data_IF_972585625245
#
_entry.id   IF_972585625245
#
_cell.length_a   1.000
_cell.length_b   1.000
_cell.length_c   1.000
_cell.angle_alpha   90.00
_cell.angle_beta   90.00
_cell.angle_gamma   90.00
#
_symmetry.space_group_name_H-M   'P 1'
#
loop_
_entity.id
_entity.type
_entity.pdbx_description
1 polymer ?
#
# COMPACT_ATOMS: atom_id res chain seq x y z
N UNK A 1 -18.00 18.10 26.83
CA UNK A 1 -16.57 17.34 26.29
C UNK A 1 -17.48 15.80 26.64
N UNK A 2 -18.13 15.05 25.28
CA UNK A 2 -18.48 13.64 25.15
C UNK A 2 -16.81 12.92 24.84
N UNK A 3 -16.64 11.65 25.38
CA UNK A 3 -15.39 10.98 25.19
C UNK A 3 -15.16 10.41 23.84
N UNK A 4 -13.89 11.00 22.89
CA UNK A 4 -13.83 10.55 21.65
C UNK A 4 -13.11 9.06 21.21
N UNK A 5 -13.53 8.45 22.43
CA UNK A 5 -12.82 7.11 22.27
C UNK A 5 -13.83 6.25 21.75
N UNK A 6 -15.09 6.56 20.94
CA UNK A 6 -16.38 6.20 20.09
C UNK A 6 -16.34 5.53 18.92
N UNK A 7 -15.20 5.83 18.41
CA UNK A 7 -15.23 6.14 16.73
C UNK A 7 -14.38 4.52 16.12
N UNK A 8 -13.17 5.01 16.51
CA UNK A 8 -12.19 4.24 16.20
C UNK A 8 -12.35 2.29 16.75
N UNK A 9 -12.90 1.80 17.78
CA UNK A 9 -13.47 0.94 17.32
C UNK A 9 -14.37 -0.07 16.93
N UNK A 10 -15.51 1.12 16.58
CA UNK A 10 -16.56 0.71 15.77
C UNK A 10 -16.44 0.66 14.32
N UNK A 11 -15.47 1.71 13.78
CA UNK A 11 -14.63 1.69 12.38
C UNK A 11 -14.04 0.47 12.06
N UNK A 12 -13.10 0.33 13.19
CA UNK A 12 -12.16 -0.88 13.03
C UNK A 12 -13.30 -2.22 12.78
N UNK A 13 -14.28 -2.63 13.80
CA UNK A 13 -14.96 -3.59 13.50
C UNK A 13 -16.02 -3.64 11.80
N UNK A 14 -16.28 -2.09 11.49
CA UNK A 14 -17.07 -2.12 10.37
C UNK A 14 -16.41 -2.20 9.55
N UNK A 15 -15.03 -1.52 9.49
CA UNK A 15 -13.71 -1.82 8.19
C UNK A 15 -13.26 -3.52 8.30
N UNK A 16 -13.41 -4.11 9.26
CA UNK A 16 -13.11 -5.96 9.02
C UNK A 16 -14.39 -6.70 8.67
N UNK A 17 -15.96 -5.81 8.54
CA UNK A 17 -16.71 -6.53 8.46
C UNK A 17 -17.20 -6.40 7.25
N UNK A 18 -16.61 -5.01 6.02
CA UNK A 18 -17.10 -4.55 5.17
C UNK A 18 -15.56 -5.69 4.61
N UNK A 19 -14.44 -5.91 4.35
CA UNK A 19 -13.86 -6.71 3.92
C UNK A 19 -13.91 -7.79 3.38
N UNK A 20 -15.36 -8.26 4.24
CA UNK A 20 -16.03 -9.66 3.91
C UNK A 20 -17.06 -9.57 3.26
N UNK A 21 -17.73 -8.64 3.37
CA UNK A 21 -19.45 -8.58 2.75
C UNK A 21 -18.78 -7.69 0.95
N UNK A 22 -19.19 -8.37 0.16
CA UNK A 22 -19.51 -7.44 -1.28
C UNK A 22 -19.62 -6.37 -0.90
N UNK A 23 -18.81 -5.38 -1.82
CA UNK A 23 -19.14 -3.72 -1.66
C UNK A 23 -20.68 -3.46 -1.72
N UNK A 24 -21.72 -2.77 -0.84
CA UNK A 24 -22.82 -2.45 -1.77
C UNK A 24 -22.69 -1.14 -2.79
N UNK A 25 -22.05 -1.42 -3.99
CA UNK A 25 -21.78 -0.24 -4.71
C UNK A 25 -23.18 0.59 -5.13
N UNK A 26 -24.67 0.46 -4.67
CA UNK A 26 -25.53 1.16 -5.10
C UNK A 26 -25.72 2.08 -3.83
N UNK A 27 -25.47 1.83 -2.72
CA UNK A 27 -25.51 2.39 -1.69
C UNK A 27 -24.08 3.06 -1.13
N UNK A 28 -23.09 3.14 -2.10
CA UNK A 28 -22.06 3.92 -2.24
C UNK A 28 -22.24 5.08 -2.99
N UNK A 29 -22.88 4.66 -4.33
CA UNK A 29 -22.65 5.85 -5.47
C UNK A 29 -24.35 6.47 -4.94
N UNK A 30 -25.37 6.29 -3.94
CA UNK A 30 -26.04 6.69 -3.33
C UNK A 30 -26.12 8.00 -2.57
N UNK A 31 -24.63 8.30 -1.64
CA UNK A 31 -24.37 8.62 -0.62
C UNK A 31 -23.93 9.99 -0.90
N UNK A 32 -24.25 11.15 -0.46
CA UNK A 32 -24.09 12.50 -0.90
C UNK A 32 -23.47 13.27 0.46
N UNK A 33 -23.38 12.66 1.72
CA UNK A 33 -22.71 13.28 2.65
C UNK A 33 -20.86 12.73 2.22
N UNK A 34 -20.07 13.69 2.24
CA UNK A 34 -18.43 13.63 1.84
C UNK A 34 -17.99 12.84 2.92
N UNK A 35 -18.15 13.18 3.98
CA UNK A 35 -17.36 12.75 5.05
C UNK A 35 -17.80 11.17 5.61
N UNK A 36 -19.30 10.58 4.92
CA UNK A 36 -19.28 9.19 5.70
C UNK A 36 -19.13 8.37 4.01
N UNK A 37 -19.01 9.57 3.02
CA UNK A 37 -18.78 8.38 1.96
C UNK A 37 -17.37 8.11 1.93
N UNK A 38 -16.27 9.19 2.19
CA UNK A 38 -14.64 8.62 2.77
C UNK A 38 -14.76 7.53 3.88
N UNK A 39 -15.69 7.55 4.97
CA UNK A 39 -15.43 6.42 6.05
C UNK A 39 -15.72 5.20 5.08
N UNK A 40 -17.35 5.45 4.57
CA UNK A 40 -17.78 3.85 3.86
C UNK A 40 -17.02 3.28 2.36
N UNK A 41 -16.17 4.62 1.58
CA UNK A 41 -15.54 3.41 0.70
C UNK A 41 -14.07 2.61 1.56
N UNK A 42 -13.63 3.59 2.28
CA UNK A 42 -12.21 3.39 2.64
C UNK A 42 -11.62 1.44 2.77
N UNK A 43 -12.65 1.28 3.53
CA UNK A 43 -12.40 -0.03 3.93
C UNK A 43 -12.29 -0.52 2.56
N UNK A 44 -13.19 -0.49 1.76
CA UNK A 44 -12.78 -1.21 0.32
C UNK A 44 -11.98 -1.20 -0.78
N UNK A 45 -11.78 -0.07 -0.61
CA UNK A 45 -10.57 0.77 -0.95
C UNK A 45 -8.98 0.55 -0.64
N UNK A 46 -8.95 0.26 0.99
CA UNK A 46 -7.38 -0.24 1.86
C UNK A 46 -7.83 -0.94 2.27
N UNK A 47 -8.20 -1.97 2.50
CA UNK A 47 -8.30 -3.15 2.78
C UNK A 47 -7.27 -3.05 4.41
N UNK A 48 -6.30 -3.61 4.55
CA UNK A 48 -5.40 -3.64 5.42
C UNK A 48 -4.66 -2.21 6.10
N UNK A 49 -4.70 -1.42 4.89
CA UNK A 49 -4.43 -0.23 5.30
C UNK A 49 -5.63 0.27 5.88
N UNK A 50 -6.30 0.32 5.66
CA UNK A 50 -7.51 0.72 6.67
C UNK A 50 -7.75 0.65 8.22
N UNK A 51 -7.58 -0.39 8.43
CA UNK A 51 -7.13 -0.65 10.11
C UNK A 51 -6.12 0.09 10.56
N UNK A 52 -5.06 0.63 10.11
CA UNK A 52 -3.58 1.00 10.76
C UNK A 52 -4.60 2.75 10.64
N UNK A 53 -5.30 3.56 9.39
CA UNK A 53 -6.07 4.52 9.72
C UNK A 53 -6.67 4.84 10.63
N UNK A 54 -7.79 4.35 10.99
CA UNK A 54 -8.84 4.35 11.93
C UNK A 54 -8.32 4.36 12.92
N UNK A 55 -7.60 3.93 13.43
CA UNK A 55 -6.80 3.68 14.76
C UNK A 55 -6.24 5.13 15.09
N UNK A 56 -5.71 5.43 14.31
CA UNK A 56 -5.16 7.16 14.18
C UNK A 56 -6.04 8.37 14.93
N UNK A 57 -5.42 9.16 15.94
CA UNK A 57 -6.06 10.07 16.09
C UNK A 57 -6.86 10.57 15.06
N UNK A 58 -7.93 11.62 15.55
CA UNK A 58 -9.37 11.59 14.47
C UNK A 58 -8.58 12.42 13.32
N UNK A 59 -8.12 13.64 13.37
CA UNK A 59 -7.61 15.00 12.68
C UNK A 59 -6.58 14.03 11.62
N UNK A 60 -5.51 13.20 12.06
CA UNK A 60 -4.40 12.34 11.09
C UNK A 60 -5.25 11.34 11.02
N UNK A 61 -6.30 10.26 11.10
CA UNK A 61 -6.68 9.39 10.44
C UNK A 61 -7.74 10.33 9.58
N UNK A 62 -8.42 11.62 9.69
CA UNK A 62 -9.66 12.15 8.45
C UNK A 62 -7.56 12.41 7.51
N UNK A 63 -7.16 12.74 7.68
CA UNK A 63 -6.24 13.43 6.59
C UNK A 63 -5.46 11.97 5.94
N UNK A 64 -5.39 11.03 6.67
CA UNK A 64 -4.48 9.82 6.11
C UNK A 64 -5.89 9.32 5.24
N UNK A 65 -6.84 9.27 5.63
CA UNK A 65 -8.32 8.66 4.52
C UNK A 65 -7.98 9.41 3.47
N UNK A 66 -8.15 10.68 3.09
CA UNK A 66 -8.34 11.32 2.23
C UNK A 66 -6.90 11.51 1.18
N UNK A 67 -5.53 11.29 1.68
CA UNK A 67 -4.52 11.13 1.04
C UNK A 67 -4.22 9.66 0.37
N UNK A 68 -4.80 8.43 1.05
CA UNK A 68 -5.16 6.95 0.69
C UNK A 68 -5.93 7.19 -0.57
N UNK A 69 -7.08 7.84 -0.52
CA UNK A 69 -8.20 7.52 -0.96
C UNK A 69 -7.58 8.47 -2.68
N UNK A 70 -6.74 9.54 -2.42
CA UNK A 70 -5.96 9.67 -3.96
C UNK A 70 -5.17 9.43 -4.50
N UNK A 71 -4.62 8.21 -3.42
CA UNK A 71 -3.10 7.60 -4.23
C UNK A 71 -3.80 6.56 -4.60
N UNK A 72 -4.90 5.80 -3.93
CA UNK A 72 -5.64 4.51 -4.93
C UNK A 72 -6.38 4.73 -5.82
N UNK A 73 -7.16 6.50 -6.16
CA UNK A 73 -7.23 6.68 -7.65
C UNK A 73 -6.13 6.98 -8.45
N UNK A 74 -5.24 7.46 -8.18
CA UNK A 74 -4.12 6.66 -9.09
C UNK A 74 -3.49 5.81 -9.33
N UNK A 75 -3.62 4.59 -8.17
CA UNK A 75 -3.34 3.96 -8.65
C UNK A 75 -4.59 2.98 -9.50
N UNK A 76 -5.54 3.57 -9.29
CA UNK A 76 -6.83 3.04 -10.68
C UNK A 76 -6.37 3.36 -11.95
N UNK A 77 -5.88 4.63 -12.59
CA UNK A 77 -5.17 5.12 -13.61
C UNK A 77 -3.92 4.38 -13.86
N UNK A 78 -3.33 3.82 -13.15
CA UNK A 78 -1.92 2.38 -13.12
C UNK A 78 -2.97 1.30 -13.69
N UNK A 79 -3.82 0.84 -13.13
CA UNK A 79 -4.22 -0.54 -13.29
C UNK A 79 -5.49 -1.00 -14.16
N UNK A 80 -6.24 0.55 -14.23
CA UNK A 80 -7.74 -0.15 -15.18
C UNK A 80 -7.40 1.20 -16.80
N UNK A 81 -6.53 1.44 -16.94
CA UNK A 81 -6.10 2.42 -18.45
C UNK A 81 -6.37 1.42 -19.43
N UNK A 82 -6.80 2.11 -20.38
CA UNK A 82 -6.66 1.57 -21.24
C UNK A 82 -5.49 0.53 -21.69
N UNK A 83 -4.83 1.75 -22.12
CA UNK A 83 -3.57 2.03 -22.54
C UNK A 83 -2.54 2.71 -22.10
N UNK A 84 -1.15 2.20 -22.28
CA UNK A 84 0.35 3.31 -21.68
C UNK A 84 0.37 4.60 -21.91
N UNK A 85 -0.61 5.38 -22.89
CA UNK A 85 -0.46 6.57 -22.89
C UNK A 85 -1.56 7.10 -22.42
N UNK A 86 -2.84 6.70 -22.37
CA UNK A 86 -4.36 6.53 -21.48
C UNK A 86 -3.83 7.06 -20.15
N UNK A 87 -3.30 5.99 -19.58
CA UNK A 87 -2.33 6.02 -17.97
C UNK A 87 -1.64 7.06 -17.87
N UNK A 88 -0.28 7.18 -18.55
CA UNK A 88 0.42 8.74 -18.19
C UNK A 88 -0.34 9.77 -18.63
N UNK A 89 -1.26 9.42 -19.19
CA UNK A 89 -2.01 10.88 -19.34
C UNK A 89 -3.21 11.47 -18.37
N UNK A 90 -3.42 9.87 -17.49
CA UNK A 90 -4.62 10.23 -16.15
C UNK A 90 -3.91 10.40 -14.74
N UNK A 91 -2.83 9.86 -15.01
CA UNK A 91 -1.71 10.18 -13.83
C UNK A 91 -1.52 11.37 -13.68
N UNK A 92 -1.15 12.29 -15.34
CA UNK A 92 -0.45 13.04 -14.83
C UNK A 92 -1.52 14.76 -14.97
N UNK A 93 -3.13 14.22 -15.43
CA UNK A 93 -4.13 14.94 -15.42
C UNK A 93 -4.57 14.91 -13.55
N UNK A 94 -4.76 13.74 -13.34
CA UNK A 94 -4.81 14.09 -11.71
C UNK A 94 -4.22 14.36 -10.70
N UNK A 95 -3.08 14.69 -11.04
CA UNK A 95 -2.02 15.09 -10.34
C UNK A 95 -2.35 16.39 -10.35
N UNK A 96 -1.87 17.10 -11.81
CA UNK A 96 -1.83 18.77 -12.15
C UNK A 96 -3.28 19.36 -11.89
N UNK A 97 -4.51 18.27 -11.15
CA UNK A 97 -5.74 19.09 -10.29
C UNK A 97 -5.29 19.94 -9.02
N UNK A 98 -4.37 19.35 -8.39
CA UNK A 98 -4.01 20.01 -7.25
C UNK A 98 -3.46 21.24 -7.39
N UNK A 99 -3.07 21.60 -8.70
CA UNK A 99 -2.71 23.51 -8.24
C UNK A 99 -3.45 24.02 -9.02
N UNK A 100 -4.89 23.65 -9.05
CA UNK A 100 -6.56 24.00 -9.40
C UNK A 100 -7.02 24.78 -8.72
N UNK A 101 -8.04 25.75 -8.39
CA UNK A 101 -8.60 26.27 -7.79
C UNK A 101 -10.18 27.03 -8.49
N UNK A 102 -11.01 26.24 -8.67
CA UNK A 102 -11.26 24.67 -7.83
C UNK A 102 -10.79 23.97 -8.59
N UNK A 103 -10.71 22.81 -8.13
CA UNK A 103 -10.17 21.64 -8.18
C UNK A 103 -11.01 20.83 -9.89
N UNK A 104 -10.09 20.21 -11.18
CA UNK A 104 -11.14 20.40 -12.10
C UNK A 104 -11.99 18.71 -11.56
N UNK A 105 -12.81 18.05 -12.05
CA UNK A 105 -13.09 17.01 -12.15
C UNK A 105 -11.53 16.02 -12.95
N UNK A 106 -11.48 14.24 -12.11
CA UNK A 106 -10.41 13.86 -12.97
C UNK A 106 -11.16 13.35 -13.84
N UNK A 107 -10.49 12.69 -14.75
CA UNK A 107 -10.65 12.00 -15.78
C UNK A 107 -11.22 10.76 -15.74
N UNK A 108 -12.71 10.36 -16.39
CA UNK A 108 -13.30 9.19 -16.34
C UNK A 108 -12.01 8.58 -16.93
N UNK A 109 -12.51 6.87 -16.62
CA UNK A 109 -12.08 5.40 -16.74
C UNK A 109 -13.47 5.16 -17.05
N UNK A 110 -13.53 4.40 -18.59
CA UNK A 110 -14.39 3.40 -19.08
C UNK A 110 -14.79 2.51 -18.04
N UNK A 111 -16.02 2.02 -17.64
CA UNK A 111 -16.45 1.03 -16.61
C UNK A 111 -16.00 0.00 -17.82
N UNK A 112 -16.25 -0.27 -18.93
CA UNK A 112 -16.49 -1.63 -18.97
C UNK A 112 -14.97 -2.63 -18.86
N UNK A 113 -13.60 -1.69 -18.24
CA UNK A 113 -12.71 -2.09 -18.00
C UNK A 113 -12.77 -2.56 -15.93
N UNK A 114 -13.48 -2.42 -15.89
CA UNK A 114 -13.99 -3.19 -14.05
C UNK A 114 -13.63 -4.72 -14.38
N UNK A 115 -12.63 -5.84 -13.98
CA UNK A 115 -12.97 -7.05 -13.72
C UNK A 115 -13.70 -8.02 -12.76
N UNK A 116 -13.67 -7.15 -11.63
CA UNK A 116 -15.12 -7.75 -10.47
C UNK A 116 -15.34 -6.20 -9.63
N UNK A 117 -15.88 -6.69 -8.82
CA UNK A 117 -16.61 -5.57 -7.82
C UNK A 117 -15.52 -4.53 -7.21
N UNK A 118 -14.71 -5.13 -6.90
CA UNK A 118 -13.19 -4.11 -6.02
C UNK A 118 -12.67 -3.26 -7.23
N UNK A 119 -12.74 -3.54 -8.79
CA UNK A 119 -12.37 -2.28 -9.64
C UNK A 119 -13.28 -1.67 -10.04
N UNK A 120 -14.90 -1.88 -9.79
CA UNK A 120 -16.06 -1.11 -9.53
C UNK A 120 -15.91 -0.24 -8.55
N UNK A 121 -15.69 -0.76 -7.13
CA UNK A 121 -15.27 0.50 -6.51
C UNK A 121 -14.52 1.48 -6.36
N UNK A 122 -13.37 1.30 -7.34
CA UNK A 122 -12.27 2.11 -7.68
C UNK A 122 -12.36 3.32 -8.72
N UNK A 123 -13.16 2.67 -9.54
CA UNK A 123 -14.08 3.27 -10.62
C UNK A 123 -14.94 4.63 -9.98
N UNK A 124 -15.70 4.06 -8.96
CA UNK A 124 -17.00 4.97 -8.22
C UNK A 124 -16.24 5.41 -7.50
N UNK A 125 -15.08 5.05 -6.75
CA UNK A 125 -14.14 5.75 -6.49
C UNK A 125 -13.96 7.05 -6.94
N UNK A 126 -13.05 7.15 -8.52
CA UNK A 126 -13.01 8.40 -9.29
C UNK A 126 -14.06 9.28 -9.72
N UNK A 127 -15.82 8.21 -10.07
CA UNK A 127 -16.58 9.50 -11.04
C UNK A 127 -17.13 10.05 -8.79
N UNK A 128 -16.95 9.56 -7.84
CA UNK A 128 -17.24 10.18 -7.07
C UNK A 128 -16.43 10.94 -5.80
N UNK A 129 -14.92 11.59 -6.91
CA UNK A 129 -14.26 12.43 -6.13
C UNK A 129 -14.08 13.69 -5.82
N UNK A 130 -15.61 14.03 -6.21
CA UNK A 130 -15.48 15.51 -5.80
C UNK A 130 -15.89 15.60 -4.13
N UNK A 131 -16.62 13.98 -3.44
CA UNK A 131 -16.79 13.83 -2.22
C UNK A 131 -15.46 13.68 -1.46
N UNK A 132 -15.10 13.53 -1.83
CA UNK A 132 -13.30 13.11 -1.65
C UNK A 132 -12.33 14.68 -1.28
N UNK A 133 -12.69 15.38 -2.57
CA UNK A 133 -12.68 17.16 -2.46
C UNK A 133 -13.38 18.17 -1.90
N UNK A 134 -14.27 17.62 -1.58
CA UNK A 134 -14.97 18.40 -0.30
C UNK A 134 -14.34 18.26 1.09
N UNK A 135 -13.93 16.74 1.30
CA UNK A 135 -13.34 16.84 2.93
C UNK A 135 -11.85 17.45 2.50
N UNK A 136 -11.13 16.96 1.65
CA UNK A 136 -9.66 17.67 1.52
C UNK A 136 -9.50 18.94 1.66
N UNK A 137 -11.00 20.03 1.03
CA UNK A 137 -10.95 21.15 1.33
C UNK A 137 -10.98 21.72 2.61
N UNK A 138 -11.88 21.13 3.69
CA UNK A 138 -12.06 21.49 5.09
C UNK A 138 -10.46 20.72 5.61
N UNK A 139 -9.22 20.09 5.44
CA UNK A 139 -8.17 20.19 6.01
C UNK A 139 -7.10 21.55 5.87
N UNK A 140 -6.51 21.64 6.99
CA UNK A 140 -5.56 22.30 7.19
C UNK A 140 -4.69 22.49 5.89
N UNK A 141 -4.36 24.39 6.18
CA UNK A 141 -3.50 24.42 4.37
C UNK A 141 -1.92 23.50 4.44
N UNK A 142 -1.54 23.66 5.26
CA UNK A 142 -0.11 22.74 5.43
C UNK A 142 -0.45 21.27 4.85
N UNK A 143 -1.47 21.25 5.81
CA UNK A 143 -2.07 19.03 5.33
C UNK A 143 -2.57 18.87 3.78
N UNK A 144 -3.38 20.46 3.06
CA UNK A 144 -3.22 19.94 2.18
C UNK A 144 -2.49 19.77 0.96
N UNK A 145 -1.44 21.34 1.75
CA UNK A 145 -0.42 21.26 0.54
C UNK A 145 0.64 19.61 0.66
N UNK A 146 1.05 18.99 1.62
CA UNK A 146 1.21 17.80 2.25
C UNK A 146 0.85 16.97 1.10
N UNK A 147 -0.20 16.55 1.03
CA UNK A 147 -1.06 15.84 0.20
C UNK A 147 -0.54 15.93 -1.37
N UNK A 148 -0.63 17.63 -1.96
CA UNK A 148 -0.75 17.43 -2.71
C UNK A 148 0.71 17.58 -3.46
N UNK A 149 1.87 17.23 -2.40
CA UNK A 149 3.14 17.26 -2.86
C UNK A 149 3.02 15.55 -2.84
N UNK A 150 2.56 14.91 -1.82
CA UNK A 150 1.90 13.21 -2.32
C UNK A 150 1.79 12.87 -3.18
N UNK A 151 0.65 13.38 -3.94
CA UNK A 151 -0.24 12.99 -5.51
C UNK A 151 0.94 13.32 -6.57
N UNK A 152 1.61 14.11 -5.96
CA UNK A 152 2.48 14.59 -7.10
C UNK A 152 3.96 13.79 -7.42
N UNK A 153 4.22 13.51 -6.56
CA UNK A 153 5.56 12.45 -7.05
C UNK A 153 5.03 11.79 -6.76
N UNK A 154 4.22 10.54 -6.08
CA UNK A 154 3.42 9.41 -6.68
C UNK A 154 3.13 8.84 -8.13
N UNK A 155 2.89 9.92 -8.87
CA UNK A 155 2.04 10.12 -10.20
C UNK A 155 3.45 10.23 -10.73
N UNK A 156 4.03 10.98 -10.41
CA UNK A 156 5.39 11.21 -11.05
C UNK A 156 6.30 9.76 -11.35
N UNK A 157 6.37 9.40 -10.45
CA UNK A 157 7.05 7.78 -9.79
C UNK A 157 6.06 6.65 -10.83
N UNK A 158 4.80 6.67 -11.04
CA UNK A 158 3.97 5.90 -11.67
C UNK A 158 4.19 6.04 -13.15
N UNK A 159 4.27 7.45 -13.52
CA UNK A 159 4.05 7.73 -15.11
C UNK A 159 5.65 7.54 -15.47
N UNK A 160 6.90 7.11 -14.68
CA UNK A 160 8.27 6.86 -14.97
C UNK A 160 7.97 5.37 -14.79
N UNK A 161 7.54 5.01 -14.07
CA UNK A 161 7.17 2.96 -14.01
C UNK A 161 6.38 2.64 -15.41
N UNK A 162 5.23 3.41 -15.78
CA UNK A 162 3.94 3.16 -16.98
C UNK A 162 5.34 3.09 -17.79
N UNK A 163 5.66 4.33 -18.40
CA UNK A 163 6.86 4.51 -19.13
C UNK A 163 7.64 3.25 -19.24
N UNK A 164 8.88 3.13 -18.24
CA UNK A 164 9.86 1.90 -18.23
C UNK A 164 9.10 0.57 -18.12
N UNK A 165 7.66 0.36 -18.51
CA UNK A 165 7.64 -0.65 -18.99
C UNK A 165 7.57 -0.79 -19.92
N UNK A 166 6.15 -0.16 -20.53
CA UNK A 166 6.51 0.26 -22.12
C UNK A 166 7.49 0.06 -23.13
N UNK A 167 8.33 0.50 -22.45
CA UNK A 167 9.80 0.78 -23.50
C UNK A 167 10.45 -0.60 -23.18
N UNK A 168 10.54 -1.25 -22.09
CA UNK A 168 11.11 -2.57 -21.82
C UNK A 168 9.88 -4.12 -21.79
N UNK A 169 9.18 -3.97 -22.54
CA UNK A 169 8.13 -5.31 -22.82
C UNK A 169 7.40 -5.52 -21.93
N UNK A 170 7.14 -4.93 -20.93
CA UNK A 170 6.54 -5.17 -20.04
C UNK A 170 7.26 -5.84 -18.31
N UNK A 171 8.48 -5.71 -18.23
CA UNK A 171 9.43 -5.41 -17.35
C UNK A 171 10.18 -5.04 -16.94
N UNK A 172 10.48 -4.96 -15.63
CA UNK A 172 11.72 -4.05 -14.79
C UNK A 172 13.02 -4.64 -15.09
N UNK A 173 14.25 -4.21 -15.37
CA UNK A 173 15.54 -4.43 -15.38
C UNK A 173 16.12 -4.90 -14.55
N UNK A 174 15.60 -4.90 -12.91
CA UNK A 174 16.73 -5.10 -11.93
C UNK A 174 16.27 -4.22 -10.64
N UNK A 175 16.81 -4.59 -9.90
CA UNK A 175 16.51 -3.94 -8.47
C UNK A 175 16.41 -2.89 -7.78
N UNK A 176 17.08 -1.90 -8.88
CA UNK A 176 17.35 -0.54 -9.04
C UNK A 176 15.90 0.28 -9.24
N UNK A 177 15.51 -0.27 -10.59
CA UNK A 177 14.20 -0.15 -10.98
C UNK A 177 13.42 -0.48 -9.89
N UNK A 178 13.22 -1.87 -9.26
CA UNK A 178 12.29 -2.63 -8.62
C UNK A 178 12.16 -1.06 -7.47
N UNK A 179 13.27 -0.81 -6.64
CA UNK A 179 13.46 -0.16 -5.45
C UNK A 179 12.62 1.10 -5.70
N UNK A 180 13.30 1.66 -7.07
CA UNK A 180 12.79 3.12 -7.13
C UNK A 180 11.14 3.31 -7.46
N UNK A 181 10.70 1.67 -7.79
CA UNK A 181 9.25 1.78 -8.39
C UNK A 181 8.35 1.62 -6.23
N UNK A 182 8.77 0.68 -5.98
CA UNK A 182 8.32 0.51 -4.03
C UNK A 182 8.33 2.49 -3.67
N UNK A 183 9.71 3.02 -3.55
CA UNK A 183 9.98 3.98 -3.01
C UNK A 183 9.03 4.96 -4.05
N UNK A 184 8.14 4.77 -5.11
CA UNK A 184 7.25 5.81 -5.95
C UNK A 184 5.51 5.50 -5.24
N UNK A 185 5.67 4.41 -5.04
CA UNK A 185 4.17 3.78 -5.07
C UNK A 185 3.98 3.35 -3.49
N UNK A 186 4.99 3.54 -2.20
CA UNK A 186 4.61 2.78 -0.95
C UNK A 186 5.25 4.38 -0.23
N UNK A 187 6.88 4.56 -0.81
CA UNK A 187 7.49 5.09 0.05
C UNK A 187 7.49 7.23 0.33
N UNK A 188 6.98 7.66 -0.51
CA UNK A 188 5.81 8.73 -0.72
C UNK A 188 5.01 9.05 0.30
N UNK A 189 4.10 7.82 0.37
CA UNK A 189 2.91 7.43 1.28
C UNK A 189 3.29 7.34 2.68
N UNK A 190 4.76 6.40 2.95
CA UNK A 190 5.21 6.38 4.45
C UNK A 190 5.38 7.64 4.63
N UNK A 191 6.65 8.53 4.13
CA UNK A 191 7.41 9.61 4.24
C UNK A 191 5.71 10.60 4.35
N UNK A 192 4.91 10.47 3.86
CA UNK A 192 3.57 11.56 4.15
C UNK A 192 3.03 10.66 5.59
N UNK A 193 3.10 10.18 6.03
CA UNK A 193 2.62 9.47 6.84
C UNK A 193 3.39 9.85 8.44
N UNK A 194 4.58 9.51 7.83
CA UNK A 194 5.73 10.64 8.98
C UNK A 194 5.61 12.13 9.52
N UNK A 195 5.25 12.65 8.41
CA UNK A 195 5.21 14.12 8.14
C UNK A 195 3.89 14.34 9.00
N UNK A 196 2.89 13.21 8.45
CA UNK A 196 1.13 13.98 9.72
C UNK A 196 1.21 13.40 10.44
N UNK A 197 2.34 12.99 11.53
CA UNK A 197 2.25 11.82 12.88
C UNK A 197 3.04 13.26 13.40
N UNK A 198 4.47 13.56 12.62
CA UNK A 198 5.17 14.43 13.48
C UNK A 198 5.33 15.59 13.35
N UNK A 199 3.98 16.81 12.87
CA UNK A 199 3.76 17.80 12.86
C UNK A 199 4.31 18.66 11.47
N UNK A 200 4.58 17.68 10.96
CA UNK A 200 5.15 18.25 9.52
C UNK A 200 6.82 17.76 9.28
N UNK A 201 7.36 17.49 10.11
CA UNK A 201 9.05 16.91 10.71
C UNK A 201 9.33 15.13 9.93
N UNK A 202 10.12 15.50 8.88
CA UNK A 202 10.21 14.34 8.97
C UNK A 202 12.18 14.14 8.58
N UNK A 203 12.68 14.08 9.65
CA UNK A 203 14.12 13.85 9.83
C UNK A 203 14.47 12.86 8.88
N UNK A 204 16.08 13.54 7.69
CA UNK A 204 16.64 12.70 6.69
C UNK A 204 16.96 11.28 7.20
N UNK A 205 16.94 10.49 8.21
CA UNK A 205 17.51 9.62 8.48
C UNK A 205 16.51 8.80 8.65
N UNK A 206 15.28 9.39 9.78
CA UNK A 206 14.01 9.00 9.48
C UNK A 206 12.95 8.35 7.89
N UNK A 207 13.38 9.59 6.85
CA UNK A 207 13.26 9.64 5.79
C UNK A 207 13.66 8.24 4.97
N UNK A 208 14.80 8.34 5.49
CA UNK A 208 15.92 6.97 4.88
C UNK A 208 15.00 5.41 5.51
N UNK A 209 15.00 5.30 6.53
CA UNK A 209 14.28 4.45 7.33
C UNK A 209 13.48 4.11 7.01
N UNK A 210 12.40 5.15 6.70
CA UNK A 210 10.63 4.99 5.77
C UNK A 210 11.06 4.57 4.14
N UNK A 211 12.01 5.38 3.75
CA UNK A 211 12.20 4.45 2.41
C UNK A 211 12.26 2.98 2.69
N UNK A 212 13.47 2.91 3.01
CA UNK A 212 13.50 1.58 3.42
C UNK A 212 12.39 0.77 3.47
N UNK A 213 12.02 0.65 4.89
CA UNK A 213 10.78 0.44 5.14
C UNK A 213 9.70 -0.44 3.98
N UNK A 214 9.40 0.85 3.26
CA UNK A 214 8.37 0.59 2.09
C UNK A 214 8.57 0.11 1.38
N UNK A 215 9.52 -0.28 0.64
CA UNK A 215 10.14 -1.51 0.19
C UNK A 215 9.97 -2.72 0.38
N UNK A 216 10.07 -2.96 1.56
CA UNK A 216 9.77 -4.13 2.18
C UNK A 216 7.82 -4.66 2.22
N UNK A 217 7.25 -3.33 2.56
CA UNK A 217 5.77 -3.09 2.34
C UNK A 217 5.17 -3.69 1.22
N UNK A 218 5.86 -2.73 0.01
CA UNK A 218 5.67 -3.05 -1.17
C UNK A 218 6.06 -4.45 -1.60
N UNK A 219 7.31 -5.11 -1.48
CA UNK A 219 7.61 -5.95 -2.08
C UNK A 219 6.09 -7.21 -1.49
N UNK A 220 5.99 -7.15 -0.35
CA UNK A 220 5.00 -8.29 0.12
C UNK A 220 3.79 -8.19 -0.79
N UNK A 221 3.70 -6.85 -1.57
CA UNK A 221 2.25 -7.03 -2.51
C UNK A 221 2.79 -7.45 -3.70
N UNK A 222 3.79 -7.09 -4.11
CA UNK A 222 4.65 -7.54 -5.48
C UNK A 222 4.60 -9.16 -5.52
N UNK A 223 5.19 -9.61 -3.97
CA UNK A 223 5.52 -11.13 -3.80
C UNK A 223 4.24 -12.16 -3.97
N UNK A 224 3.12 -11.22 -3.66
CA UNK A 224 1.94 -12.28 -3.34
C UNK A 224 1.07 -12.10 -4.68
N UNK A 225 1.32 -10.55 -5.37
CA UNK A 225 0.45 -10.53 -7.35
C UNK A 225 1.25 -11.21 -8.13
N UNK A 226 2.21 -11.76 -8.42
CA UNK A 226 2.89 -12.08 -9.00
C UNK A 226 2.41 -12.43 -10.74
N UNK A 227 1.82 -14.27 -10.30
CA UNK A 227 0.33 -14.48 -11.19
C UNK A 227 -0.55 -14.00 -12.00
N UNK A 228 -0.90 -12.76 -10.86
CA UNK A 228 -1.74 -11.92 -11.65
C UNK A 228 -1.24 -10.67 -12.53
N UNK A 229 -0.57 -10.10 -11.97
CA UNK A 229 0.64 -9.10 -12.68
C UNK A 229 1.24 -9.61 -14.21
N UNK A 230 1.78 -10.71 -13.95
CA UNK A 230 1.96 -11.79 -15.51
C UNK A 230 0.99 -12.11 -16.39
N UNK A 231 -0.26 -12.02 -16.07
CA UNK A 231 -1.65 -12.23 -16.44
C UNK A 231 -1.95 -10.73 -17.21
N UNK A 232 -1.43 -9.94 -16.70
CA UNK A 232 -1.24 -8.17 -16.74
C UNK A 232 -0.35 -7.83 -17.95
N UNK A 233 0.48 -8.33 -18.03
CA UNK A 233 1.86 -8.18 -19.19
C UNK A 233 2.45 -7.87 -18.47
N UNK A 234 2.57 -7.45 -17.03
CA UNK A 234 3.93 -7.03 -16.52
C UNK A 234 4.80 -7.57 -15.12
N UNK A 235 5.74 -7.52 -15.32
CA UNK A 235 6.75 -8.34 -14.71
C UNK A 235 7.91 -7.13 -14.01
N UNK A 236 8.39 -7.57 -12.23
CA UNK A 236 9.09 -6.85 -11.40
C UNK A 236 10.59 -7.44 -11.52
N UNK A 237 10.70 -9.08 -12.34
CA UNK A 237 11.70 -9.27 -12.31
C UNK A 237 12.24 -9.79 -13.69
N UNK A 238 13.40 -9.78 -14.61
CA UNK A 238 13.47 -10.04 -15.83
C UNK A 238 13.48 -12.05 -16.17
N UNK A 239 13.80 -12.45 -14.81
CA UNK A 239 13.28 -13.98 -15.13
C UNK A 239 12.30 -14.35 -15.21
N UNK A 240 11.24 -13.79 -15.09
CA UNK A 240 9.79 -13.42 -15.63
C UNK A 240 9.01 -12.99 -17.03
N UNK A 241 10.20 -12.56 -17.66
CA UNK A 241 9.74 -12.12 -19.39
C UNK A 241 9.14 -13.14 -20.01
N UNK A 242 10.02 -14.21 -20.01
CA UNK A 242 9.26 -15.01 -20.78
C UNK A 242 7.74 -15.67 -20.30
N UNK A 243 7.06 -15.33 -19.38
CA UNK A 243 6.03 -15.90 -19.14
C UNK A 243 4.62 -14.55 -19.02
N UNK A 244 5.22 -13.28 -19.61
CA UNK A 244 4.19 -12.47 -19.71
C UNK A 244 3.00 -12.80 -20.52
N UNK A 245 1.76 -12.07 -20.23
CA UNK A 245 0.87 -12.10 -20.43
C UNK A 245 0.00 -13.11 -20.85
N UNK A 246 0.06 -14.39 -19.78
CA UNK A 246 -0.65 -15.46 -19.01
C UNK A 246 -0.76 -15.96 -18.03
N UNK A 247 -1.41 -16.39 -17.42
CA UNK A 247 -1.59 -16.94 -16.14
C UNK A 247 0.23 -18.08 -16.11
N UNK A 248 0.66 -18.43 -15.25
CA UNK A 248 1.55 -19.17 -15.30
C UNK A 248 1.34 -20.68 -15.26
N UNK A 249 1.78 -21.63 -16.06
CA UNK A 249 1.08 -22.63 -16.48
C UNK A 249 2.00 -23.94 -16.49
N UNK A 250 2.31 -25.09 -16.43
CA UNK A 250 3.33 -26.33 -16.16
C UNK A 250 4.43 -25.33 -15.30
N UNK A 251 5.35 -26.79 -15.16
CA UNK A 251 6.30 -26.50 -14.25
C UNK A 251 7.41 -26.06 -14.56
N UNK A 252 7.81 -25.21 -15.24
CA UNK A 252 8.96 -24.21 -15.65
C UNK A 252 7.88 -22.99 -15.58
N UNK A 253 7.17 -22.30 -15.53
CA UNK A 253 6.66 -21.03 -15.22
C UNK A 253 6.45 -20.80 -13.84
N UNK A 254 6.36 -22.63 -13.12
CA UNK A 254 5.64 -22.31 -11.54
C UNK A 254 7.05 -22.27 -10.83
N UNK A 255 8.12 -23.11 -11.45
CA UNK A 255 9.02 -23.10 -11.25
C UNK A 255 9.95 -21.44 -11.03
N UNK A 256 9.56 -21.02 -11.96
CA UNK A 256 10.66 -19.85 -11.86
C UNK A 256 9.68 -18.12 -11.24
N UNK A 257 8.36 -18.89 -10.95
CA UNK A 257 7.60 -17.78 -10.02
C UNK A 257 7.91 -17.91 -9.18
N UNK A 258 7.97 -19.47 -8.41
CA UNK A 258 8.23 -20.07 -6.74
C UNK A 258 9.87 -19.02 -7.03
N UNK A 259 11.16 -19.60 -7.69
CA UNK A 259 12.51 -18.49 -7.54
C UNK A 259 12.46 -16.92 -7.39
N UNK A 260 11.53 -16.01 -8.14
CA UNK A 260 11.00 -15.29 -8.16
C UNK A 260 10.68 -14.66 -6.37
N UNK A 261 9.83 -15.80 -6.13
CA UNK A 261 8.65 -15.22 -5.12
C UNK A 261 9.97 -15.01 -4.12
N UNK A 262 10.55 -16.17 -3.79
CA UNK A 262 11.88 -16.39 -2.68
C UNK A 262 13.03 -15.54 -2.91
N UNK A 263 13.16 -14.88 -3.81
CA UNK A 263 14.07 -14.07 -4.01
C UNK A 263 13.71 -12.52 -3.51
N UNK A 264 12.21 -12.40 -4.28
CA UNK A 264 11.65 -11.23 -3.22
C UNK A 264 11.47 -10.66 -1.78
N UNK A 265 11.22 -12.22 -1.05
CA UNK A 265 10.91 -12.67 -0.18
C UNK A 265 12.77 -12.17 0.47
N UNK A 266 14.00 -12.55 0.20
CA UNK A 266 14.65 -12.78 1.14
C UNK A 266 15.43 -10.95 0.98
N UNK A 267 15.14 -10.25 -0.30
CA UNK A 267 15.51 -8.76 -0.63
C UNK A 267 14.22 -7.94 0.72
N UNK A 268 13.26 -8.43 0.58
CA UNK A 268 12.09 -7.99 1.84
C UNK A 268 12.30 -8.18 3.21
N UNK A 269 12.57 -9.08 3.46
CA UNK A 269 13.00 -9.62 4.61
C UNK A 269 14.25 -9.16 5.37
N UNK A 270 15.41 -9.28 4.70
CA UNK A 270 16.33 -8.30 4.96
C UNK A 270 15.93 -6.86 5.04
N UNK A 271 15.40 -6.18 4.75
CA UNK A 271 14.70 -4.91 5.02
C UNK A 271 14.40 -4.88 6.31
N UNK A 272 13.93 -5.50 7.08
CA UNK A 272 13.02 -5.81 8.70
C UNK A 272 13.57 -5.02 9.45
N UNK A 273 14.72 -4.48 9.35
CA UNK A 273 15.95 -3.72 10.49
C UNK A 273 15.22 -2.11 10.32
N UNK A 274 15.33 -1.76 9.00
CA UNK A 274 14.65 -0.31 8.63
C UNK A 274 13.50 0.07 9.11
N UNK A 275 12.58 -0.82 9.51
CA UNK A 275 11.22 -0.68 10.34
C UNK A 275 11.23 -0.37 11.79
N UNK A 276 11.94 -1.19 12.49
CA UNK A 276 12.20 -1.31 13.52
C UNK A 276 13.34 0.34 13.67
N UNK A 277 14.13 0.51 13.16
CA UNK A 277 14.78 1.83 13.31
C UNK A 277 14.14 2.90 12.91
N UNK A 278 13.09 3.27 12.38
CA UNK A 278 11.65 3.69 11.93
C UNK A 278 11.02 3.95 13.56
N UNK A 279 10.62 2.84 14.01
CA UNK A 279 9.69 2.67 15.32
C UNK A 279 10.25 3.41 16.34
N UNK A 280 11.55 2.92 16.58
CA UNK A 280 12.47 3.51 17.68
C UNK A 280 12.96 4.96 17.34
N UNK A 281 13.04 5.45 16.73
CA UNK A 281 13.59 6.69 16.30
C UNK A 281 12.50 8.41 16.08
N UNK A 282 11.25 7.78 15.57
CA UNK A 282 9.90 8.17 15.74
C UNK A 282 9.42 8.43 17.08
N UNK A 283 9.83 7.28 17.81
CA UNK A 283 9.04 6.90 19.32
C UNK A 283 7.83 7.07 19.04
N UNK A 284 7.56 5.97 17.81
CA UNK A 284 6.40 5.43 17.90
C UNK A 284 5.32 5.12 19.22
N UNK A 285 6.43 4.31 19.89
CA UNK A 285 6.11 3.51 21.46
C UNK A 285 5.58 4.33 22.15
N UNK A 286 5.21 5.96 22.18
CA UNK A 286 4.98 6.46 22.62
C UNK A 286 3.15 7.72 22.60
N UNK A 287 2.77 7.00 21.56
CA UNK A 287 0.97 7.83 21.35
C UNK A 287 0.08 6.14 21.21
N UNK A 288 -1.02 6.04 22.10
CA UNK A 288 -1.21 4.75 22.01
C UNK A 288 -1.65 4.23 20.60
N UNK A 289 -2.09 5.19 20.07
CA UNK A 289 -3.17 5.38 18.91
C UNK A 289 -1.82 4.95 17.78
N UNK A 290 -1.16 5.80 17.70
CA UNK A 290 0.57 5.73 16.65
C UNK A 290 0.84 4.37 16.73
N UNK A 291 1.09 3.64 17.80
CA UNK A 291 1.61 2.67 18.13
C UNK A 291 0.98 1.63 17.32
N UNK A 292 -0.13 1.40 17.86
CA UNK A 292 -1.33 0.69 17.61
C UNK A 292 -1.56 0.40 15.71
N UNK A 293 -1.94 1.60 15.15
CA UNK A 293 -1.41 1.93 13.61
C UNK A 293 0.29 1.21 13.36
N UNK A 294 1.07 1.18 13.94
CA UNK A 294 2.51 0.78 13.15
C UNK A 294 2.64 -0.69 13.53
N UNK A 295 2.34 -0.92 14.40
CA UNK A 295 2.17 -2.76 14.46
C UNK A 295 1.09 -3.35 14.27
N UNK A 296 0.19 -2.36 13.39
CA UNK A 296 -1.35 -3.23 12.91
C UNK A 296 -0.40 -3.26 11.34
N UNK A 297 0.29 -2.16 10.96
CA UNK A 297 1.18 -2.47 9.47
C UNK A 297 1.88 -3.77 9.83
N UNK A 298 3.03 -3.62 10.41
CA UNK A 298 3.30 -4.37 10.51
C UNK A 298 3.10 -5.77 10.63
N UNK A 299 1.92 -6.20 11.49
CA UNK A 299 1.34 -7.68 11.24
C UNK A 299 1.02 -8.37 10.16
N UNK A 300 0.29 -7.05 9.81
CA UNK A 300 -0.27 -7.32 8.16
C UNK A 300 0.59 -7.32 7.33
N UNK A 301 1.88 -7.42 7.38
CA UNK A 301 3.23 -7.34 6.40
C UNK A 301 3.75 -8.72 6.62
N UNK A 302 3.58 -9.01 7.83
CA UNK A 302 3.72 -10.72 8.52
C UNK A 302 3.13 -11.22 7.89
N UNK A 303 1.98 -11.10 8.16
CA UNK A 303 0.84 -11.99 7.36
C UNK A 303 0.70 -12.50 5.72
N UNK A 304 1.33 -11.42 5.41
CA UNK A 304 1.54 -11.68 3.66
C UNK A 304 2.79 -12.29 3.57
N UNK A 305 3.82 -12.13 4.13
CA UNK A 305 5.12 -12.81 4.36
C UNK A 305 4.73 -14.17 4.19
N UNK A 306 4.21 -14.58 5.44
CA UNK A 306 3.70 -15.98 6.08
C UNK A 306 2.99 -16.73 5.01
N UNK A 307 2.29 -15.98 3.90
CA UNK A 307 1.36 -16.77 3.08
C UNK A 307 2.44 -16.93 1.97
N UNK A 308 3.09 -15.93 1.49
CA UNK A 308 4.39 -16.03 0.66
C UNK A 308 5.33 -17.10 0.99
N UNK A 309 5.75 -17.10 1.70
CA UNK A 309 6.23 -18.75 2.28
C UNK A 309 5.98 -19.73 2.09
N UNK A 310 4.41 -20.11 2.37
CA UNK A 310 3.50 -21.28 2.10
C UNK A 310 3.54 -21.52 0.88
N UNK A 311 3.40 -20.94 -0.49
CA UNK A 311 3.05 -21.28 -1.82
C UNK A 311 4.57 -21.21 -2.28
N UNK A 312 5.86 -21.19 -1.46
CA UNK A 312 7.15 -21.66 -1.99
C UNK A 312 7.42 -23.27 -1.45
N UNK A 313 6.27 -23.62 -1.14
CA UNK A 313 6.42 -24.97 0.43
C UNK A 313 7.10 -25.05 1.16
N UNK A 314 7.41 -23.35 1.78
CA UNK A 314 7.93 -23.71 3.24
C UNK A 314 7.46 -23.55 3.68
N UNK A 315 7.40 -23.92 5.07
CA UNK A 315 6.77 -23.85 6.79
C UNK A 315 6.81 -22.28 7.41
N UNK A 316 5.71 -21.96 7.29
CA UNK A 316 5.70 -20.51 7.56
C UNK A 316 6.66 -20.49 9.10
N UNK A 317 7.09 -19.21 9.43
CA UNK A 317 7.12 -19.02 11.09
C UNK A 317 6.17 -18.75 11.88
N UNK A 318 6.23 -18.73 13.25
CA UNK A 318 4.89 -18.53 13.96
C UNK A 318 4.08 -17.24 13.90
N UNK A 319 3.26 -16.92 13.95
CA UNK A 319 1.87 -15.60 14.20
C UNK A 319 1.01 -15.97 13.56
N UNK A 320 0.18 -14.45 14.10
CA UNK A 320 -0.92 -14.50 13.43
C UNK A 320 -1.93 -15.24 12.36
N UNK A 321 -2.62 -16.56 12.33
CA UNK A 321 -2.98 -17.57 11.84
C UNK A 321 -3.92 -16.54 10.38
N UNK A 322 -4.38 -15.52 10.96
CA UNK A 322 -5.67 -14.30 9.85
C UNK A 322 -5.51 -13.01 10.37
N UNK A 323 -6.46 -11.97 9.70
CA UNK A 323 -6.74 -10.48 9.28
C UNK A 323 -7.47 -10.69 11.31
N UNK A 324 -7.86 -11.37 11.39
CA UNK A 324 -9.06 -11.10 12.97
C UNK A 324 -8.13 -11.48 13.90
N UNK A 325 -7.07 -12.44 14.10
CA UNK A 325 -5.75 -12.87 15.04
C UNK A 325 -4.37 -11.55 14.66
N UNK A 326 -4.29 -11.26 13.41
CA UNK A 326 -3.28 -9.61 13.54
C UNK A 326 -4.16 -8.84 14.04
N UNK A 327 -5.50 -8.55 14.37
CA UNK A 327 -6.22 -7.36 14.90
C UNK A 327 -6.17 -8.10 16.51
N UNK A 328 -6.05 -8.88 17.10
CA UNK A 328 -5.99 -9.20 18.16
C UNK A 328 -5.23 -9.00 18.93
N UNK A 329 -3.98 -9.43 18.00
CA UNK A 329 -2.84 -9.46 18.53
C UNK A 329 -1.91 -7.82 18.46
N UNK A 330 -2.76 -7.14 17.77
CA UNK A 330 -2.09 -5.50 17.76
C UNK A 330 -3.08 -4.90 18.95
N UNK A 331 -4.27 -5.34 19.78
CA UNK A 331 -5.27 -4.90 20.31
C UNK A 331 -4.21 -4.51 22.06
N UNK A 332 -3.12 -5.38 22.38
CA UNK A 332 -2.35 -5.05 23.34
C UNK A 332 -1.18 -4.09 23.24
N UNK A 333 -1.07 -3.26 21.76
CA UNK A 333 -0.53 -2.12 21.76
C UNK A 333 -1.23 -0.94 21.84
N UNK A 334 -2.44 -0.84 22.57
CA UNK A 334 -3.39 -0.10 22.51
C UNK A 334 -2.72 0.58 24.15
N UNK A 335 -2.30 -0.30 25.28
CA UNK A 335 -2.44 -0.57 26.36
C UNK A 335 -0.38 -0.44 26.99
N UNK A 336 0.24 -1.19 25.95
CA UNK A 336 1.60 -1.65 26.34
C UNK A 336 2.37 -0.84 25.34
N UNK A 337 3.18 0.26 25.68
CA UNK A 337 4.51 -0.02 25.05
C UNK A 337 5.51 -0.77 24.73
N UNK A 338 5.81 -1.67 25.87
CA UNK A 338 6.67 -2.91 25.94
C UNK A 338 6.46 -3.84 24.94
N UNK A 339 4.64 -4.09 24.55
CA UNK A 339 4.09 -5.11 23.70
C UNK A 339 4.48 -4.59 22.68
N UNK A 340 4.10 -3.22 22.05
CA UNK A 340 4.49 -2.88 20.89
C UNK A 340 5.59 -3.32 20.38
N UNK A 341 6.63 -2.85 21.47
CA UNK A 341 8.46 -3.08 21.06
C UNK A 341 8.40 -4.08 20.78
N UNK A 342 8.28 -5.17 21.92
CA UNK A 342 8.32 -6.66 21.81
C UNK A 342 7.97 -7.34 20.81
N UNK A 343 7.02 -6.74 20.01
CA UNK A 343 6.22 -7.38 18.62
C UNK A 343 7.07 -6.79 17.53
N UNK A 344 7.57 -5.69 17.29
CA UNK A 344 8.42 -5.28 16.64
C UNK A 344 9.69 -5.86 16.32
N UNK A 345 10.17 -6.27 17.84
CA UNK A 345 11.42 -6.71 18.07
C UNK A 345 11.36 -8.20 17.41
N UNK A 346 10.29 -8.96 17.85
CA UNK A 346 9.38 -10.28 17.79
C UNK A 346 9.97 -10.38 15.79
N UNK A 347 8.77 -9.60 15.15
CA UNK A 347 8.94 -9.68 14.03
C UNK A 347 10.34 -9.99 13.04
N UNK A 348 10.76 -8.37 13.67
CA UNK A 348 11.87 -8.22 12.53
C UNK A 348 13.15 -9.58 13.29
N UNK A 349 13.21 -10.08 14.29
CA UNK A 349 13.96 -11.28 14.23
C UNK A 349 13.01 -12.65 12.96
N UNK A 350 11.95 -12.88 13.50
CA UNK A 350 11.74 -13.92 12.46
C UNK A 350 11.76 -13.13 10.94
N UNK A 351 11.58 -12.25 11.03
CA UNK A 351 11.75 -11.85 8.88
C UNK A 351 13.48 -12.11 8.99
N UNK A 352 14.70 -11.86 10.06
CA UNK A 352 16.05 -11.83 9.22
C UNK A 352 16.40 -13.21 9.57
N UNK A 353 15.47 -14.25 10.35
CA UNK A 353 15.88 -15.06 10.37
C UNK A 353 15.01 -16.28 8.83
N UNK A 354 14.25 -16.04 8.75
CA UNK A 354 13.52 -16.26 7.53
C UNK A 354 14.51 -16.19 6.08
N UNK A 355 15.11 -15.06 6.49
CA UNK A 355 15.80 -14.77 5.21
C UNK A 355 16.99 -15.20 5.09
N UNK A 356 17.53 -15.75 6.36
CA UNK A 356 18.98 -16.59 5.59
C UNK A 356 18.61 -17.90 5.15
N UNK A 357 17.46 -18.27 5.25
CA UNK A 357 16.83 -19.74 4.17
C UNK A 357 16.80 -19.75 2.87
N UNK A 358 16.14 -18.22 2.18
CA UNK A 358 16.23 -17.85 0.81
C UNK A 358 16.80 -18.04 0.11
N UNK A 359 16.75 -18.35 -0.98
CA UNK A 359 17.99 -18.25 -2.23
C UNK A 359 18.03 -17.04 -2.79
N UNK A 360 19.24 -16.21 -3.16
CA UNK A 360 19.37 -15.34 -4.69
C UNK A 360 19.50 -15.57 -5.62
N UNK A 361 18.27 -15.19 -6.91
CA UNK A 361 18.55 -15.18 -8.38
C UNK A 361 20.04 -14.92 -8.55
N UNK A 362 20.54 -15.03 -9.31
CA UNK A 362 21.87 -15.02 -9.92
C UNK A 362 21.22 -13.56 -11.19
N UNK A 363 21.57 -12.41 -10.90
CA UNK A 363 22.01 -11.64 -11.90
C UNK A 363 21.39 -11.65 -13.09
N UNK A 364 20.58 -11.56 -13.63
CA UNK A 364 19.98 -11.83 -15.09
C UNK A 364 21.31 -11.13 -16.01
N UNK A 365 21.99 -11.71 -16.79
CA UNK A 365 22.77 -11.31 -17.98
C UNK A 365 22.24 -9.91 -18.45
N UNK A 366 22.13 -8.95 -18.88
CA UNK A 366 21.87 -7.61 -19.89
C UNK A 366 22.45 -8.21 -20.93
N UNK A 367 21.49 -8.43 -21.78
CA UNK A 367 21.09 -9.30 -22.96
C UNK A 367 21.58 -8.07 -23.91
N UNK A 368 22.77 -8.56 -24.64
CA UNK A 368 23.85 -8.03 -25.77
C UNK A 368 23.04 -7.42 -26.44
#
# INVERSE_FOLDING_TARGET
>A
MRPLLSLGPVLLVRGLAADRRRPDLAALAAERRPERFVWRVLPHAARSFAASIVVLPREQARAAAVAYLYCRMLDTYEDLSADPAARVAGLRGFAARFGCDPMPAPAPIGAGLARDDRDRVHLLLIERCALVDAVYATLGPEVRARIGRLVASMAAGMVWASEAFARQGGVLSGEEQLGRYCRSVIGHPAVFAIELIGDGDCPADARADALEASEMIQLANITRDIEADLARGIAYHPALEPHLGAAPAGPEAEAAVRAVREDYMRMALGRAGAYRRLFDRLDLGRTATIRTAAVLMLLFTDLHYRGCAARTGRRPWPGPGGRLAVLAGALPALLSPSWAEGTVIRVERDFLDAAVGLRSLPPVAAGS
#
